data_IF_074918692592
#
_entry.id   IF_074918692592
#
_cell.length_a   1.000
_cell.length_b   1.000
_cell.length_c   1.000
_cell.angle_alpha   90.00
_cell.angle_beta   90.00
_cell.angle_gamma   90.00
#
_symmetry.space_group_name_H-M   'P 1'
#
loop_
_entity.id
_entity.type
_entity.pdbx_description
1 polymer ?
#
# COMPACT_ATOMS: atom_id res chain seq x y z
N UNK A 1 3.42 1.31 -0.98
CA UNK A 1 3.28 2.69 -0.07
C UNK A 1 2.73 3.52 -1.17
N UNK A 2 1.78 4.16 -0.49
CA UNK A 2 1.36 5.41 -1.55
C UNK A 2 1.83 6.34 -1.65
N UNK A 3 3.09 6.94 -0.52
CA UNK A 3 3.72 8.12 -0.40
C UNK A 3 5.23 7.87 -0.93
N UNK A 4 5.49 6.95 -1.05
CA UNK A 4 7.38 6.72 -1.72
C UNK A 4 7.25 6.03 -3.14
N UNK A 5 5.98 4.89 -3.23
CA UNK A 5 5.99 3.88 -3.87
C UNK A 5 6.78 2.44 -3.81
N UNK A 6 7.29 2.86 -2.45
CA UNK A 6 7.98 1.45 -1.95
C UNK A 6 6.82 0.25 -2.36
N UNK A 7 7.70 -0.96 -2.72
CA UNK A 7 6.75 -2.45 -2.47
C UNK A 7 7.09 -3.17 -1.64
N UNK A 8 5.83 -3.54 -0.84
CA UNK A 8 5.72 -4.05 0.77
C UNK A 8 5.67 -5.95 -0.03
N UNK A 9 6.80 -6.85 -0.18
CA UNK A 9 6.11 -7.96 -0.97
C UNK A 9 6.15 -8.98 -0.23
N UNK A 10 6.09 -8.35 1.27
CA UNK A 10 5.68 -9.43 2.87
C UNK A 10 4.59 -9.24 3.64
N UNK A 11 3.78 -7.98 2.89
CA UNK A 11 2.42 -7.95 2.96
C UNK A 11 2.00 -8.53 4.00
N UNK A 12 1.17 -8.99 4.64
CA UNK A 12 0.26 -10.32 4.88
C UNK A 12 -1.25 -9.47 5.56
N UNK A 13 -2.01 -10.22 5.16
CA UNK A 13 -3.40 -9.72 5.33
C UNK A 13 -3.88 -9.58 6.97
N UNK A 14 -3.03 -10.44 7.84
CA UNK A 14 -3.14 -10.16 9.44
C UNK A 14 -2.60 -9.15 9.66
N UNK A 15 -1.65 -8.07 8.81
CA UNK A 15 -0.80 -6.82 8.99
C UNK A 15 -1.93 -5.84 8.72
N UNK A 16 -2.79 -5.69 9.21
CA UNK A 16 -3.82 -4.42 9.89
C UNK A 16 -2.61 -3.11 9.36
N UNK A 17 -1.89 -2.53 9.65
CA UNK A 17 -1.04 -1.41 9.40
C UNK A 17 -0.59 -1.56 8.77
N UNK A 18 -0.30 -0.79 7.66
CA UNK A 18 1.22 -0.60 6.59
C UNK A 18 2.17 0.30 7.21
N UNK A 19 3.09 -0.15 7.24
CA UNK A 19 4.51 0.37 7.74
C UNK A 19 5.41 1.16 6.62
N UNK A 20 6.11 1.54 6.32
CA UNK A 20 6.99 2.02 5.03
C UNK A 20 8.11 2.78 5.83
N UNK A 21 9.44 1.84 5.19
CA UNK A 21 10.71 2.95 5.66
C UNK A 21 10.67 4.60 5.25
N UNK A 22 9.72 4.82 4.32
CA UNK A 22 10.17 6.64 4.41
C UNK A 22 9.13 7.10 5.79
N UNK A 23 9.04 6.21 6.59
CA UNK A 23 7.89 7.03 7.65
C UNK A 23 6.37 7.15 7.33
N UNK A 24 5.68 6.46 6.49
CA UNK A 24 4.58 6.44 6.16
C UNK A 24 4.13 5.67 6.91
N UNK A 25 3.02 5.29 7.89
CA UNK A 25 2.21 4.61 8.99
C UNK A 25 0.52 4.63 8.60
N UNK A 26 -0.55 3.78 8.25
CA UNK A 26 -1.87 3.91 8.00
C UNK A 26 -2.76 2.46 7.62
N UNK A 27 -3.58 2.43 8.13
CA UNK A 27 -4.25 1.23 7.83
C UNK A 27 -4.30 1.03 6.35
N UNK A 28 -3.66 -0.72 6.52
CA UNK A 28 -3.76 -1.27 4.81
C UNK A 28 -4.17 -1.29 3.49
N UNK A 29 -5.77 -1.31 4.14
CA UNK A 29 -6.60 -1.33 3.49
C UNK A 29 -7.07 0.68 3.11
N UNK A 30 -6.73 1.40 3.85
CA UNK A 30 -6.33 2.45 3.41
C UNK A 30 -5.19 3.10 2.62
N UNK A 31 -4.15 2.77 2.28
CA UNK A 31 -3.23 2.49 2.00
C UNK A 31 -3.70 1.95 0.42
N UNK A 32 -3.82 0.85 0.71
CA UNK A 32 -3.94 0.17 -0.76
C UNK A 32 -4.70 0.69 -1.50
N UNK A 33 -6.54 1.48 -1.30
CA UNK A 33 -7.09 1.95 -1.66
C UNK A 33 -6.54 3.28 -2.41
N UNK A 34 -5.69 3.99 -1.63
CA UNK A 34 -5.03 5.07 -2.27
C UNK A 34 -4.01 4.90 -3.39
N UNK A 35 -3.27 3.66 -3.53
CA UNK A 35 -2.76 3.00 -4.57
C UNK A 35 -3.30 3.11 -5.94
N UNK A 36 -4.82 2.47 -5.60
CA UNK A 36 -5.93 2.46 -6.94
C UNK A 36 -6.43 3.60 -7.39
N UNK A 37 -6.20 4.62 -6.59
CA UNK A 37 -6.42 5.89 -6.57
C UNK A 37 -5.85 6.48 -7.67
N UNK A 38 -4.71 6.16 -7.44
CA UNK A 38 -3.64 7.30 -7.89
C UNK A 38 -3.29 5.90 -9.21
N UNK A 39 -3.49 4.56 -9.00
CA UNK A 39 -2.73 4.00 -10.07
C UNK A 39 -3.33 4.73 -11.86
N UNK A 40 -2.76 4.97 -12.68
CA UNK A 40 -2.94 4.55 -14.13
C UNK A 40 -3.60 3.58 -14.89
N UNK A 41 -2.74 2.35 -14.68
CA UNK A 41 -2.88 0.87 -14.87
C UNK A 41 -2.94 0.10 -14.03
N UNK A 42 -3.69 -0.90 -14.47
CA UNK A 42 -4.15 -2.33 -13.42
C UNK A 42 -4.60 -3.08 -14.26
N UNK A 43 -4.57 -4.34 -13.73
CA UNK A 43 -4.13 -5.86 -14.32
C UNK A 43 -5.36 -6.30 -13.03
N UNK A 44 -6.26 -7.31 -13.84
CA UNK A 44 -6.90 -7.88 -12.95
C UNK A 44 -6.83 -9.47 -12.78
N UNK A 45 -6.69 -10.17 -11.90
CA UNK A 45 -6.52 -11.51 -11.96
C UNK A 45 -7.28 -12.27 -12.88
#
# INVERSE_FOLDING_TARGET
CHCCKSIKKDLKLSDRIFRCDCGYIKDRDFNAALNLRDATTYEVA
#
